data_IF_959909803263
#
_entry.id   IF_959909803263
#
_cell.length_a   1.000
_cell.length_b   1.000
_cell.length_c   1.000
_cell.angle_alpha   90.00
_cell.angle_beta   90.00
_cell.angle_gamma   90.00
#
_symmetry.space_group_name_H-M   'P 1'
#
loop_
_entity.id
_entity.type
_entity.pdbx_description
1 polymer ?
#
# COMPACT_ATOMS: atom_id res chain seq x y z
N UNK A 1 13.97 -15.62 8.45
CA UNK A 1 14.14 -14.24 7.92
C UNK A 1 13.34 -13.53 7.02
N UNK A 2 12.98 -12.74 6.68
CA UNK A 2 11.57 -12.36 5.81
C UNK A 2 12.72 -11.24 4.60
N UNK A 3 11.86 -11.44 3.52
CA UNK A 3 13.07 -11.02 2.41
C UNK A 3 12.97 -8.94 1.97
N UNK A 4 12.27 -8.50 3.21
CA UNK A 4 12.43 -6.86 3.41
C UNK A 4 11.35 -6.75 1.91
N UNK A 5 10.37 -7.63 1.78
CA UNK A 5 9.46 -7.12 0.29
C UNK A 5 8.54 -6.38 0.71
N UNK A 6 8.07 -6.12 2.18
CA UNK A 6 7.14 -5.30 2.39
C UNK A 6 7.68 -4.05 2.53
N UNK A 7 8.87 -4.05 3.18
CA UNK A 7 9.61 -2.76 3.55
C UNK A 7 9.88 -2.12 1.91
N UNK A 8 10.45 -2.93 0.89
CA UNK A 8 10.84 -2.12 -0.22
C UNK A 8 9.46 -1.66 -1.13
N UNK A 9 8.35 -2.81 -1.03
CA UNK A 9 6.95 -2.27 -1.21
C UNK A 9 6.47 -0.36 -0.39
N UNK A 10 6.63 -0.67 0.20
CA UNK A 10 6.15 0.82 1.32
C UNK A 10 7.16 1.90 0.79
N UNK A 11 8.59 1.29 0.66
CA UNK A 11 9.57 2.64 0.11
C UNK A 11 8.67 2.86 -1.39
N UNK A 12 8.42 2.06 -2.24
CA UNK A 12 7.88 1.65 -3.84
C UNK A 12 6.57 3.32 -3.86
N UNK A 13 5.90 2.61 -2.74
CA UNK A 13 4.33 3.34 -2.37
C UNK A 13 4.87 4.75 -2.00
N UNK A 14 5.85 5.40 -0.94
CA UNK A 14 6.03 6.48 -1.00
C UNK A 14 6.26 6.99 -2.14
N UNK A 15 6.95 6.70 -2.88
CA UNK A 15 7.81 7.28 -3.73
C UNK A 15 6.87 7.75 -5.27
N UNK A 16 5.56 7.14 -5.15
CA UNK A 16 4.21 7.43 -6.19
C UNK A 16 2.97 8.28 -5.24
N UNK A 17 3.18 8.10 -3.68
CA UNK A 17 2.01 8.85 -3.17
C UNK A 17 2.01 10.07 -3.09
N UNK A 18 2.86 11.27 -3.86
CA UNK A 18 2.93 12.55 -3.55
C UNK A 18 3.03 13.21 -2.44
N UNK A 19 3.72 12.51 -1.96
CA UNK A 19 3.77 13.11 -0.22
C UNK A 19 2.99 13.07 0.56
N UNK A 20 1.69 12.25 0.56
CA UNK A 20 0.53 11.82 0.90
C UNK A 20 1.19 10.66 1.88
N UNK A 21 1.95 9.88 1.59
CA UNK A 21 2.67 8.58 2.12
C UNK A 21 4.01 9.07 2.51
N UNK A 22 4.77 9.23 3.82
CA UNK A 22 6.43 9.53 3.98
C UNK A 22 6.84 8.37 4.86
N UNK A 23 6.17 7.02 4.84
CA UNK A 23 6.90 6.46 6.18
C UNK A 23 8.32 6.41 6.36
N UNK A 24 8.70 6.60 7.18
CA UNK A 24 9.95 6.19 7.46
C UNK A 24 10.12 4.71 9.05
N UNK A 25 11.66 4.31 9.49
CA UNK A 25 11.99 3.78 9.80
C UNK A 25 10.86 2.28 9.75
N UNK A 26 10.75 1.63 8.78
CA UNK A 26 9.82 1.02 8.35
C UNK A 26 10.94 -0.73 8.80
N UNK A 27 9.80 -1.36 9.13
CA UNK A 27 10.73 -3.01 9.96
C UNK A 27 9.55 -4.00 9.57
N UNK A 28 10.00 -4.84 9.06
CA UNK A 28 9.49 -5.76 8.44
C UNK A 28 9.77 -7.38 9.32
N UNK A 29 8.81 -7.78 10.63
CA UNK A 29 9.13 -8.78 10.79
C UNK A 29 7.91 -10.09 10.79
N UNK A 30 8.71 -11.52 10.68
CA UNK A 30 8.50 -12.57 9.90
C UNK A 30 8.35 -13.53 11.21
N UNK A 31 7.20 -14.29 11.92
CA UNK A 31 7.36 -15.13 12.79
C UNK A 31 7.68 -16.75 12.48
N UNK A 32 7.61 -16.63 10.98
CA UNK A 32 8.13 -18.01 10.47
C UNK A 32 8.17 -17.29 9.09
N UNK A 33 8.53 -18.70 7.76
CA UNK A 33 8.73 -18.51 6.70
C UNK A 33 7.25 -17.90 6.39
N UNK A 34 6.21 -18.39 6.39
CA UNK A 34 4.67 -18.63 6.16
C UNK A 34 4.16 -17.45 7.11
N UNK A 35 5.05 -16.62 7.54
CA UNK A 35 4.39 -15.27 8.65
C UNK A 35 3.71 -16.22 10.06
N UNK A 36 3.54 -15.38 10.74
CA UNK A 36 2.35 -13.99 10.38
C UNK A 36 3.74 -12.77 10.08
N UNK A 37 3.31 -11.98 9.30
CA UNK A 37 4.13 -10.62 8.36
C UNK A 37 3.77 -9.38 9.79
N UNK A 38 4.27 -9.14 10.35
CA UNK A 38 4.09 -7.77 11.07
C UNK A 38 4.96 -6.72 10.57
N UNK A 39 4.57 -5.66 9.79
CA UNK A 39 5.14 -4.27 9.59
C UNK A 39 4.77 -3.11 10.39
N UNK A 40 6.23 -2.92 11.07
CA UNK A 40 6.03 -1.35 11.56
C UNK A 40 6.61 -0.22 10.83
N UNK A 41 6.39 1.08 11.49
CA UNK A 41 6.84 2.23 10.50
C UNK A 41 6.03 3.68 11.00
N UNK A 42 7.24 4.15 11.07
CA UNK A 42 6.46 5.84 11.50
C UNK A 42 6.10 6.47 10.24
N UNK A 43 4.53 7.36 10.42
CA UNK A 43 4.11 8.31 9.93
C UNK A 43 3.93 9.38 10.52
N UNK A 44 3.86 10.40 9.92
CA UNK A 44 3.64 12.15 10.91
C UNK A 44 3.99 11.80 12.06
N UNK A 45 5.16 10.81 12.66
CA UNK A 45 5.74 10.85 13.73
C UNK A 45 4.92 10.29 14.90
N UNK A 46 4.35 9.40 14.52
CA UNK A 46 3.47 8.54 15.32
C UNK A 46 3.62 6.73 14.61
N UNK A 47 4.17 5.99 15.51
CA UNK A 47 4.52 4.62 14.69
C UNK A 47 3.15 4.23 14.44
N UNK A 48 3.14 3.03 13.76
CA UNK A 48 2.27 2.55 12.91
C UNK A 48 2.69 1.16 13.02
N UNK A 49 1.35 -0.02 12.65
CA UNK A 49 1.30 -1.40 12.49
C UNK A 49 0.60 -2.04 11.56
N UNK A 50 0.68 -2.78 10.39
CA UNK A 50 0.28 -3.20 9.72
C UNK A 50 0.20 -4.36 9.73
N UNK A 51 -0.56 -5.83 9.48
CA UNK A 51 -0.51 -7.39 9.50
C UNK A 51 -0.79 -7.52 7.81
N UNK A 52 0.34 -7.48 7.27
CA UNK A 52 -0.52 -8.03 5.94
C UNK A 52 -0.82 -9.92 6.13
N UNK A 53 -1.30 -10.11 5.33
CA UNK A 53 -1.90 -11.58 5.31
C UNK A 53 -0.38 -12.00 4.62
N UNK A 54 0.15 -13.14 4.47
CA UNK A 54 0.89 -14.16 3.87
C UNK A 54 0.09 -14.24 2.20
N UNK A 55 1.04 -14.30 1.19
CA UNK A 55 0.31 -14.64 0.18
C UNK A 55 1.28 -14.93 -1.25
N UNK A 56 2.22 -16.33 -0.30
CA UNK A 56 3.16 -16.91 -0.66
C UNK A 56 4.32 -15.91 -1.66
N UNK A 57 4.36 -15.49 -2.66
CA UNK A 57 5.14 -14.75 -4.15
C UNK A 57 4.43 -13.58 -4.14
N UNK A 58 3.19 -13.21 -3.68
CA UNK A 58 2.62 -12.15 -3.82
C UNK A 58 2.51 -11.50 -2.19
N UNK A 59 2.97 -9.49 -2.65
CA UNK A 59 2.32 -9.02 -1.41
C UNK A 59 0.74 -8.92 -1.54
N UNK A 60 0.26 -8.89 -0.50
CA UNK A 60 -1.02 -8.56 0.18
C UNK A 60 -1.41 -6.97 -0.14
N UNK A 61 -1.98 -6.84 -1.03
CA UNK A 61 -2.67 -5.35 -1.52
C UNK A 61 -3.67 -5.11 -0.40
N UNK A 62 -4.42 -5.79 0.12
CA UNK A 62 -5.58 -5.70 1.54
C UNK A 62 -5.21 -4.54 2.22
N UNK A 63 -4.01 -4.28 2.10
CA UNK A 63 -3.07 -3.58 3.00
C UNK A 63 -3.79 -1.87 2.90
N UNK A 64 -3.70 -1.92 1.63
CA UNK A 64 -3.95 -0.25 1.00
C UNK A 64 -5.28 0.43 1.49
N UNK A 65 -6.35 -0.69 2.20
CA UNK A 65 -7.58 -0.10 2.63
C UNK A 65 -6.81 0.56 3.90
N UNK A 66 -6.28 0.15 5.08
CA UNK A 66 -5.60 0.48 6.25
C UNK A 66 -4.18 1.64 5.95
N UNK A 67 -3.63 1.82 4.80
CA UNK A 67 -2.75 2.39 4.40
C UNK A 67 -3.87 4.24 3.99
N UNK A 68 -4.79 3.79 3.81
CA UNK A 68 -5.75 5.13 3.01
C UNK A 68 -6.31 5.67 4.04
N UNK A 69 -6.65 4.68 5.52
CA UNK A 69 -7.44 5.34 6.35
C UNK A 69 -6.13 6.57 6.63
N UNK A 70 -5.06 5.75 7.01
CA UNK A 70 -4.02 6.50 7.50
C UNK A 70 -3.10 8.10 6.83
N UNK A 71 -3.83 8.10 5.51
CA UNK A 71 -3.43 9.38 4.85
C UNK A 71 -4.84 10.10 4.44
N UNK A 72 -5.74 9.61 4.33
CA UNK A 72 -7.30 10.31 4.62
C UNK A 72 -7.33 11.68 4.02
N UNK A 73 -6.46 12.68 5.04
CA UNK A 73 -6.49 14.09 5.25
C UNK A 73 -5.89 14.72 4.32
N UNK A 74 -5.02 13.55 3.16
CA UNK A 74 -4.10 13.79 2.23
C UNK A 74 -4.90 14.24 1.23
N UNK A 75 -6.10 14.00 0.99
CA UNK A 75 -7.19 13.85 -0.55
C UNK A 75 -6.87 13.00 -1.60
N UNK A 76 -5.60 12.26 -1.19
CA UNK A 76 -5.02 11.37 -2.01
C UNK A 76 -5.05 9.71 -1.34
N UNK A 77 -5.30 8.79 -2.01
CA UNK A 77 -5.60 7.46 -2.26
C UNK A 77 -5.01 6.51 -2.99
N UNK A 78 -4.40 5.77 -2.11
CA UNK A 78 -3.45 4.06 -2.88
C UNK A 78 -5.00 3.50 -3.53
N UNK A 79 -4.59 3.47 -5.10
CA UNK A 79 -6.01 2.91 -5.64
C UNK A 79 -5.42 1.42 -6.51
N UNK A 80 -5.60 -0.01 -6.76
CA UNK A 80 -5.43 -0.87 -7.25
C UNK A 80 -6.65 -1.09 -8.17
N UNK A 81 -5.69 -2.13 -9.26
CA UNK A 81 -5.99 -2.61 -10.58
C UNK A 81 -5.68 -3.99 -10.48
N UNK A 82 -6.43 -4.73 -10.23
CA UNK A 82 -6.14 -5.72 -11.04
C UNK A 82 -6.56 -6.51 -12.58
N UNK A 83 -5.43 -6.98 -13.39
CA UNK A 83 -4.85 -7.07 -14.88
C UNK A 83 -4.47 -8.29 -14.73
N UNK A 84 -5.65 -9.91 -15.23
CA UNK A 84 -5.32 -11.18 -14.94
C UNK A 84 -4.02 -11.50 -13.85
N UNK A 85 -2.82 -11.61 -14.08
CA UNK A 85 -1.96 -11.93 -13.06
C UNK A 85 -0.98 -10.43 -12.33
N UNK A 86 -1.33 -9.46 -12.75
CA UNK A 86 -0.94 -8.31 -12.13
C UNK A 86 -1.31 -7.59 -11.44
N UNK A 87 -0.82 -6.75 -10.72
CA UNK A 87 -1.44 -5.80 -10.01
C UNK A 87 -1.02 -4.38 -10.07
N UNK A 88 -1.51 -3.62 -10.39
CA UNK A 88 -0.93 -2.27 -10.63
C UNK A 88 -1.48 -1.38 -9.23
N UNK A 89 -0.62 -0.31 -8.39
CA UNK A 89 -0.97 0.48 -7.55
C UNK A 89 -0.35 1.50 -8.06
N UNK A 90 -1.38 2.85 -7.98
CA UNK A 90 -1.07 4.15 -8.21
C UNK A 90 -1.54 4.99 -6.86
N UNK A 91 -1.73 6.26 -6.94
CA UNK A 91 -1.97 6.76 -6.31
C UNK A 91 -3.04 8.11 -6.81
N UNK A 92 -4.19 8.59 -6.64
CA UNK A 92 -5.33 9.32 -7.20
C UNK A 92 -5.97 9.93 -6.29
N UNK A 93 -6.70 11.59 -6.40
CA UNK A 93 -7.39 12.22 -5.75
C UNK A 93 -9.18 11.62 -6.68
N UNK A 94 -10.09 11.81 -5.76
CA UNK A 94 -11.01 11.53 -5.72
C UNK A 94 -11.63 11.62 -7.29
N UNK A 95 -10.97 13.17 -7.77
CA UNK A 95 -11.62 14.02 -9.07
C UNK A 95 -10.88 12.81 -9.74
N UNK A 96 -9.44 12.84 -9.86
CA UNK A 96 -8.31 12.25 -10.91
C UNK A 96 -8.96 10.74 -11.15
N UNK A 97 -9.49 10.15 -10.00
CA UNK A 97 -10.57 8.93 -10.42
C UNK A 97 -11.51 8.57 -11.06
N UNK A 98 -12.27 9.40 -10.55
CA UNK A 98 -13.63 9.61 -11.37
C UNK A 98 -13.10 10.04 -12.72
N UNK A 99 -12.28 10.88 -13.62
CA UNK A 99 -11.97 11.06 -14.86
C UNK A 99 -11.44 9.59 -15.48
N UNK A 100 -10.63 9.41 -14.96
CA UNK A 100 -9.82 7.88 -15.45
C UNK A 100 -11.14 6.95 -15.12
N UNK A 101 -11.79 6.30 -14.67
CA UNK A 101 -12.95 5.36 -14.90
C UNK A 101 -13.80 5.74 -15.76
N UNK A 102 -14.36 7.10 -15.76
CA UNK A 102 -15.11 7.14 -16.81
C UNK A 102 -14.46 7.23 -18.13
N UNK A 103 -13.51 7.89 -18.41
CA UNK A 103 -12.65 8.07 -19.61
C UNK A 103 -12.08 6.42 -20.38
N UNK A 104 -11.54 5.74 -19.43
CA UNK A 104 -11.02 4.44 -19.61
C UNK A 104 -11.89 3.09 -19.22
N UNK A 105 -12.82 3.11 -18.54
CA UNK A 105 -13.55 2.21 -18.28
C UNK A 105 -12.62 0.84 -17.38
N UNK A 106 -11.57 1.64 -16.23
CA UNK A 106 -10.95 1.03 -15.67
C UNK A 106 -12.35 1.14 -14.03
N UNK A 107 -11.88 -0.25 -13.21
CA UNK A 107 -12.32 0.07 -11.75
C UNK A 107 -11.31 -0.24 -11.08
N UNK A 108 -11.03 0.54 -9.65
CA UNK A 108 -10.34 0.72 -8.95
C UNK A 108 -10.77 0.65 -7.53
N UNK A 109 -9.91 -0.35 -7.01
CA UNK A 109 -9.94 -0.93 -5.33
C UNK A 109 -9.32 0.13 -4.53
N UNK A 110 -9.96 0.39 -3.49
CA UNK A 110 -9.38 0.99 -2.43
C UNK A 110 -9.20 0.25 -0.88
#
# INVERSE_FOLDING_TARGET
MGNEVYVETLKRWSEISRGAFMPTDIREEWGSMEGPVTVSFMLNGEKRTIHPLYQNDFIDVGIVQELNALIADSGYQFAVVHLDQTVFVTVLTAKEREGIEKDRFIEFEF
#
